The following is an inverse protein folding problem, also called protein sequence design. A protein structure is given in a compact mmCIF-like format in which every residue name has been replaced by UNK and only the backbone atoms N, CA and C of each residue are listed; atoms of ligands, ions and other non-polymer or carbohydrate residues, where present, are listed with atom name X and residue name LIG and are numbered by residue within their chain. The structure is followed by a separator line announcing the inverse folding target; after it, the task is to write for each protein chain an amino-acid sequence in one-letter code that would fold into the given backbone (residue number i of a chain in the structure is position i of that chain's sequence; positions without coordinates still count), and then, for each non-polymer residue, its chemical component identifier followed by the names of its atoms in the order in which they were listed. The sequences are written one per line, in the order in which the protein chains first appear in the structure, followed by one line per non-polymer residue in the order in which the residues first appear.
data_IF_930561149500
#
_entry.id   IF_930561149500
#
_cell.length_a   1.000
_cell.length_b   1.000
_cell.length_c   1.000
_cell.angle_alpha   90.00
_cell.angle_beta   90.00
_cell.angle_gamma   90.00
#
_symmetry.space_group_name_H-M   'P 1'
#
loop_
_entity.id
_entity.type
_entity.pdbx_description
1 polymer ?
#
# COMPACT_ATOMS: atom_id res chain seq x y z
N UNK A 1 3.93 11.21 -31.65
CA UNK A 1 5.08 11.45 -30.93
C UNK A 1 5.94 12.65 -30.10
N UNK A 2 5.68 12.27 -29.00
CA UNK A 2 6.28 13.26 -27.96
C UNK A 2 7.87 13.27 -27.39
N UNK A 3 8.63 13.59 -28.04
CA UNK A 3 9.94 13.39 -27.81
C UNK A 3 10.64 14.39 -26.64
N UNK A 4 10.36 13.69 -24.99
CA UNK A 4 11.13 14.68 -24.30
C UNK A 4 12.66 14.43 -24.41
N UNK A 5 13.25 15.51 -24.66
CA UNK A 5 14.76 15.38 -24.79
C UNK A 5 15.52 14.51 -23.84
N UNK A 6 16.15 13.51 -24.77
CA UNK A 6 16.97 12.13 -24.02
C UNK A 6 17.00 11.20 -24.35
N UNK A 7 15.62 10.68 -23.78
CA UNK A 7 15.37 9.39 -23.20
C UNK A 7 13.88 8.91 -24.40
N UNK A 8 14.10 7.55 -25.02
CA UNK A 8 13.11 6.78 -25.69
C UNK A 8 12.56 5.93 -24.92
N UNK A 9 11.17 6.43 -25.13
CA UNK A 9 10.17 5.44 -24.66
C UNK A 9 9.89 4.35 -24.64
N UNK A 10 10.04 2.72 -23.86
CA UNK A 10 10.54 1.78 -24.60
C UNK A 10 8.66 1.20 -24.47
N UNK A 11 8.27 1.43 -23.69
CA UNK A 11 6.85 1.46 -23.50
C UNK A 11 5.90 1.62 -22.69
N UNK A 12 4.73 1.29 -22.03
CA UNK A 12 4.00 1.57 -20.82
C UNK A 12 4.10 -0.02 -20.15
N UNK A 13 4.32 0.14 -18.95
CA UNK A 13 3.87 -1.07 -17.65
C UNK A 13 2.85 -0.42 -17.18
N UNK A 14 1.67 -1.43 -16.56
CA UNK A 14 0.61 -1.43 -15.72
C UNK A 14 1.11 -0.97 -14.52
N UNK A 15 1.31 -0.21 -13.37
CA UNK A 15 1.32 -0.24 -11.94
C UNK A 15 -0.23 0.13 -11.16
N UNK A 16 -0.15 -0.35 -9.69
CA UNK A 16 -0.99 -0.16 -9.35
C UNK A 16 -0.60 1.14 -8.74
N UNK A 17 -2.06 2.26 -8.31
CA UNK A 17 -1.83 3.16 -7.98
C UNK A 17 -1.44 3.22 -6.78
N UNK A 18 -0.21 3.33 -5.80
CA UNK A 18 0.02 2.98 -4.59
C UNK A 18 -0.57 4.27 -3.51
N UNK A 19 -1.09 5.58 -3.98
CA UNK A 19 -1.30 6.65 -3.47
C UNK A 19 -2.67 6.36 -2.78
N UNK A 20 -3.40 5.57 -3.87
CA UNK A 20 -4.98 5.70 -3.54
C UNK A 20 -4.87 4.14 -2.18
N UNK A 21 -3.99 3.44 -1.93
CA UNK A 21 -3.70 2.25 -1.15
C UNK A 21 -3.95 2.62 0.26
N UNK A 22 -2.96 3.98 0.72
CA UNK A 22 -3.31 4.77 1.88
C UNK A 22 -4.53 4.27 2.71
N UNK A 23 -5.42 5.32 2.27
CA UNK A 23 -7.63 5.29 2.75
C UNK A 23 -7.87 3.22 2.59
N UNK A 24 -7.65 2.81 2.03
CA UNK A 24 -7.56 1.39 2.00
C UNK A 24 -7.36 0.38 2.93
N UNK A 25 -6.27 0.98 3.28
CA UNK A 25 -5.22 0.26 4.40
C UNK A 25 -5.69 0.75 5.75
N UNK A 26 -5.72 2.29 5.61
CA UNK A 26 -6.53 2.98 7.12
C UNK A 26 -8.10 1.83 7.65
N UNK A 27 -8.71 2.05 6.62
CA UNK A 27 -9.99 1.50 6.70
C UNK A 27 -9.57 -0.15 7.21
N UNK A 28 -9.01 -0.92 6.74
CA UNK A 28 -8.47 -2.14 6.65
C UNK A 28 -8.31 -2.07 7.95
N UNK A 29 -7.12 -1.28 8.56
CA UNK A 29 -6.53 -1.73 9.86
C UNK A 29 -7.31 -1.28 11.10
N UNK A 30 -8.37 -0.29 10.55
CA UNK A 30 -9.48 0.21 11.63
C UNK A 30 -11.00 -1.18 11.84
N UNK A 31 -10.93 -1.68 10.91
CA UNK A 31 -11.72 -2.53 11.06
C UNK A 31 -10.76 -3.98 11.86
N UNK A 32 -9.67 -4.46 11.18
CA UNK A 32 -9.20 -5.69 12.40
C UNK A 32 -9.15 -4.82 13.70
N UNK A 33 -9.15 -4.01 13.89
CA UNK A 33 -8.46 -3.23 15.31
C UNK A 33 -10.23 -3.59 15.92
N UNK A 34 -10.93 -2.72 14.99
CA UNK A 34 -12.83 -2.85 15.76
C UNK A 34 -12.96 -4.25 16.15
N UNK A 35 -12.46 -5.15 15.42
CA UNK A 35 -13.11 -6.54 15.44
C UNK A 35 -12.17 -7.65 16.81
N UNK A 36 -10.99 -7.22 17.30
CA UNK A 36 -10.06 -7.41 17.72
C UNK A 36 -10.43 -6.81 19.03
N UNK A 37 -11.02 -5.48 19.24
CA UNK A 37 -11.57 -4.75 20.33
C UNK A 37 -12.80 -4.97 21.20
N UNK A 38 -13.96 -5.36 19.78
CA UNK A 38 -15.28 -5.71 19.95
C UNK A 38 -15.69 -7.16 20.79
N UNK A 39 -14.39 -7.77 20.78
CA UNK A 39 -14.29 -9.15 21.95
C UNK A 39 -14.24 -8.36 23.54
N UNK A 40 -13.46 -7.58 23.62
CA UNK A 40 -13.86 -6.68 25.15
C UNK A 40 -14.81 -5.94 25.74
N UNK A 41 -15.17 -6.43 26.64
CA UNK A 41 -16.54 -5.76 27.43
C UNK A 41 -16.59 -4.43 27.32
N UNK A 42 -17.49 -3.54 26.99
CA UNK A 42 -17.96 -1.91 27.02
C UNK A 42 -17.14 -1.04 28.31
N UNK A 43 -16.84 -1.79 29.25
CA UNK A 43 -16.15 -1.29 30.84
C UNK A 43 -14.21 -1.28 30.52
N UNK A 44 -13.60 -1.82 29.74
CA UNK A 44 -12.81 -2.13 29.33
C UNK A 44 -11.92 -0.96 29.39
N UNK A 45 -12.68 0.27 28.59
CA UNK A 45 -11.82 1.52 28.61
C UNK A 45 -11.02 2.01 29.44
N UNK A 46 -11.19 1.33 31.08
CA UNK A 46 -10.38 1.73 31.49
C UNK A 46 -9.10 0.18 32.03
N UNK A 47 -8.89 -0.20 31.34
CA UNK A 47 -8.34 -1.68 31.62
C UNK A 47 -6.92 -1.75 30.92
N UNK A 48 -6.94 -1.00 29.32
CA UNK A 48 -5.46 -0.81 28.50
C UNK A 48 -5.01 0.15 29.47
N UNK A 49 -3.52 0.01 29.13
CA UNK A 49 -2.49 1.14 29.48
C UNK A 49 -2.06 1.47 27.64
N UNK A 50 -2.22 3.08 27.57
CA UNK A 50 -1.88 3.53 25.92
C UNK A 50 -0.71 2.68 25.34
N UNK A 51 -0.09 2.24 26.16
CA UNK A 51 0.93 1.35 25.47
C UNK A 51 0.35 0.04 25.11
N UNK A 52 -0.35 -0.11 25.57
CA UNK A 52 -1.20 -1.66 25.08
C UNK A 52 -2.19 -1.23 23.59
N UNK A 53 -2.64 -0.39 23.56
CA UNK A 53 -3.14 0.48 22.87
C UNK A 53 -2.48 0.29 21.57
N UNK A 54 -1.18 1.09 22.01
CA UNK A 54 -0.44 1.24 20.79
C UNK A 54 0.06 0.11 20.11
N UNK A 55 0.10 -1.00 20.66
CA UNK A 55 0.46 -2.24 20.59
C UNK A 55 -0.73 -3.11 19.46
N UNK A 56 -1.97 -2.78 19.85
CA UNK A 56 -3.02 -3.02 18.89
C UNK A 56 -3.26 -2.62 18.08
N UNK A 57 -3.02 -1.25 17.93
CA UNK A 57 -2.95 0.05 17.03
C UNK A 57 -2.30 -1.12 15.64
N UNK A 58 -0.68 -1.34 15.95
CA UNK A 58 0.38 -1.34 15.20
C UNK A 58 0.04 -2.69 14.50
N UNK A 59 -0.61 -3.76 15.51
CA UNK A 59 -0.53 -4.78 15.20
C UNK A 59 -2.07 -4.77 14.12
N UNK A 60 -2.56 -4.18 14.32
CA UNK A 60 -3.87 -4.23 12.82
C UNK A 60 -3.52 -3.98 11.96
N UNK A 61 -2.37 -2.51 12.13
CA UNK A 61 -2.06 -2.09 10.34
C UNK A 61 -1.00 -3.33 10.09
N UNK A 62 -0.14 -4.06 11.09
CA UNK A 62 0.67 -4.88 10.18
C UNK A 62 -0.43 -6.16 9.90
N UNK A 63 -1.44 -6.47 10.06
CA UNK A 63 -1.92 -7.26 9.37
C UNK A 63 -3.10 -6.95 8.23
N UNK A 64 -3.35 -5.46 8.55
CA UNK A 64 -3.77 -5.14 7.46
C UNK A 64 -2.90 -4.55 6.02
N UNK A 65 -1.18 -4.50 6.33
CA UNK A 65 -0.78 -4.28 5.48
C UNK A 65 -0.33 -5.73 4.43
N UNK A 66 -0.28 -6.68 5.51
CA UNK A 66 0.27 -8.49 4.64
C UNK A 66 -1.42 -8.16 4.38
N UNK A 67 -2.55 -8.75 4.43
CA UNK A 67 -3.31 -8.29 3.40
C UNK A 67 -3.54 -7.92 2.04
N UNK A 68 -3.15 -6.35 2.21
CA UNK A 68 -3.42 -5.61 0.93
C UNK A 68 -2.03 -5.93 0.17
N UNK A 69 -0.98 -6.18 0.78
CA UNK A 69 0.47 -6.75 0.12
C UNK A 69 0.28 -8.33 -0.52
N UNK A 70 -0.46 -8.82 -0.07
CA UNK A 70 -1.07 -10.10 -0.77
C UNK A 70 -1.68 -9.81 -2.08
N UNK A 71 -2.63 -9.45 -1.63
CA UNK A 71 -3.72 -8.91 -2.69
C UNK A 71 -3.20 -8.08 -3.86
N UNK A 72 -2.36 -6.97 -4.05
CA UNK A 72 -1.60 -6.41 -5.13
C UNK A 72 -0.52 -6.70 -5.55
N UNK A 73 0.06 -7.91 -5.00
CA UNK A 73 0.85 -8.68 -5.65
C UNK A 73 -0.62 -10.25 -6.85
N UNK A 74 -1.16 -10.55 -5.96
CA UNK A 74 -1.71 -11.66 -6.51
C UNK A 74 -2.69 -11.65 -7.53
N UNK A 75 -3.33 -10.61 -7.36
CA UNK A 75 -4.79 -9.75 -7.98
C UNK A 75 -4.74 -7.92 -8.35
N UNK A 76 -3.64 -8.06 -8.81
CA UNK A 76 -3.39 -6.67 -9.58
C UNK A 76 -4.44 -6.22 -10.45
N UNK A 77 -5.74 -6.77 -10.85
CA UNK A 77 -6.64 -6.22 -11.77
C UNK A 77 -8.03 -5.90 -10.80
N UNK A 78 -8.23 -5.92 -9.48
CA UNK A 78 -8.58 -5.39 -8.30
C UNK A 78 -8.26 -3.74 -8.00
N UNK A 79 -7.49 -3.49 -8.05
CA UNK A 79 -7.10 -2.18 -7.71
C UNK A 79 -6.66 -1.87 -9.34
N UNK A 80 -7.62 0.02 -9.25
CA UNK A 80 -6.76 1.09 -10.10
C UNK A 80 -5.32 0.89 -10.39
N UNK A 81 -5.14 0.92 -11.60
CA UNK A 81 -3.31 0.65 -12.19
C UNK A 81 -3.70 1.94 -13.22
N UNK A 82 -2.46 2.18 -13.22
CA UNK A 82 -1.92 3.47 -13.99
C UNK A 82 -0.66 2.83 -15.14
N UNK A 83 -0.46 3.76 -16.24
CA UNK A 83 0.12 3.27 -17.00
C UNK A 83 1.23 4.59 -17.02
N UNK A 84 2.38 3.48 -16.43
CA UNK A 84 3.97 4.31 -16.27
C UNK A 84 5.24 3.81 -17.05
N UNK A 85 5.25 4.71 -18.17
CA UNK A 85 5.95 4.55 -19.05
C UNK A 85 7.61 4.58 -18.64
N UNK A 86 8.13 3.47 -19.17
CA UNK A 86 9.34 2.82 -19.10
C UNK A 86 10.31 3.43 -20.59
N UNK A 87 11.75 3.34 -19.85
CA UNK A 87 13.19 4.27 -20.63
C UNK A 87 14.07 3.35 -21.41
N UNK A 88 13.94 3.45 -22.40
CA UNK A 88 15.47 2.20 -23.05
C UNK A 88 16.83 3.14 -22.91
N UNK A 89 17.23 2.32 -21.87
CA UNK A 89 18.77 2.60 -21.81
C UNK A 89 19.37 3.05 -22.92
N UNK A 90 19.98 4.40 -23.16
CA UNK A 90 20.91 4.70 -23.74
C UNK A 90 22.27 4.53 -24.05
N UNK A 91 22.99 4.50 -24.86
CA UNK A 91 24.28 4.41 -25.19
C UNK A 91 25.41 5.36 -24.11
N UNK A 92 24.13 6.59 -23.74
CA UNK A 92 24.86 7.60 -23.00
C UNK A 92 24.41 7.48 -21.44
N UNK A 93 23.53 6.23 -20.80
CA UNK A 93 23.41 6.20 -19.55
C UNK A 93 24.60 5.64 -18.88
N UNK A 94 25.54 4.78 -20.32
CA UNK A 94 26.81 4.28 -19.48
C UNK A 94 27.68 5.22 -19.21
N UNK A 95 28.00 5.24 -17.45
CA UNK A 95 29.19 5.82 -17.22
C UNK A 95 30.43 5.39 -18.14
N UNK A 96 31.15 6.42 -18.70
CA UNK A 96 32.61 6.01 -19.03
C UNK A 96 33.72 6.48 -18.06
#
# INVERSE_FOLDING_TARGET
MTSTNGSRVGGFRKEVEQERLGPTLAIAASLVLGIRTAKWPATHSEGLSDAEWDKEIEHSVRIARTVLSHLTTRYPELFRSREIPWYVATDEDVPR
#
